data_IF_570548416490
#
_entry.id   IF_570548416490
#
_cell.length_a   1.000
_cell.length_b   1.000
_cell.length_c   1.000
_cell.angle_alpha   90.00
_cell.angle_beta   90.00
_cell.angle_gamma   90.00
#
_symmetry.space_group_name_H-M   'P 1'
#
loop_
_entity.id
_entity.type
_entity.pdbx_description
1 polymer ?
#
# COMPACT_ATOMS: atom_id res chain seq x y z
N UNK A 1 -3.29 13.97 -7.00
CA UNK A 1 -4.80 13.97 -6.22
C UNK A 1 -4.17 14.58 -5.02
N UNK A 2 -5.12 15.29 -3.99
CA UNK A 2 -5.32 15.56 -2.62
C UNK A 2 -4.41 14.75 -1.40
N UNK A 3 -3.99 14.94 -0.73
CA UNK A 3 -2.87 13.86 0.19
C UNK A 3 -2.60 15.13 1.39
N UNK A 4 -2.59 14.43 2.24
CA UNK A 4 -1.49 15.21 3.59
C UNK A 4 -0.57 14.59 4.45
N UNK A 5 0.02 14.69 5.14
CA UNK A 5 1.03 14.26 5.87
C UNK A 5 1.72 15.37 7.47
N UNK A 6 2.19 14.65 8.18
CA UNK A 6 2.98 15.55 8.86
C UNK A 6 4.88 16.10 8.74
N UNK A 7 5.03 17.17 8.38
CA UNK A 7 6.27 17.41 8.33
C UNK A 7 7.15 17.70 9.99
N UNK A 8 8.57 17.63 9.91
CA UNK A 8 8.90 17.96 11.00
C UNK A 8 8.56 17.42 12.20
N UNK A 9 8.19 16.14 12.04
CA UNK A 9 8.21 14.94 13.61
C UNK A 9 9.10 13.95 13.02
N UNK A 10 9.57 13.54 14.84
CA UNK A 10 9.90 12.48 14.51
C UNK A 10 9.67 10.74 14.43
N UNK A 11 9.58 10.34 13.67
CA UNK A 11 8.35 8.83 13.44
C UNK A 11 8.77 7.80 14.45
N UNK A 12 7.57 7.35 15.52
CA UNK A 12 8.20 6.34 16.04
C UNK A 12 8.68 4.67 15.96
N UNK A 13 10.03 4.48 16.34
CA UNK A 13 10.00 2.93 16.05
C UNK A 13 9.06 2.12 16.06
N UNK A 14 9.26 1.54 14.48
CA UNK A 14 8.00 -0.15 14.09
C UNK A 14 8.19 -1.09 14.87
N UNK A 15 7.02 -1.59 15.48
CA UNK A 15 7.23 -2.94 15.81
C UNK A 15 7.36 -3.87 15.01
N UNK A 16 6.86 -4.04 13.82
CA UNK A 16 6.31 -5.27 12.38
C UNK A 16 6.96 -4.84 11.47
N UNK A 17 7.54 -5.47 10.83
CA UNK A 17 7.75 -5.24 9.29
C UNK A 17 6.71 -6.17 8.40
N UNK A 18 5.71 -5.63 7.82
CA UNK A 18 4.85 -6.36 6.93
C UNK A 18 5.54 -6.15 5.74
N UNK A 19 5.80 -7.65 5.61
CA UNK A 19 6.36 -7.81 3.94
C UNK A 19 5.49 -8.41 3.01
N UNK A 20 5.52 -7.55 1.81
CA UNK A 20 4.96 -7.59 0.17
C UNK A 20 5.87 -8.75 -0.45
N UNK A 21 5.23 -10.00 -0.32
CA UNK A 21 6.02 -10.84 -1.56
C UNK A 21 5.25 -11.04 -3.27
N UNK A 22 6.03 -11.32 -4.00
CA UNK A 22 4.81 -11.78 -4.92
C UNK A 22 5.84 -13.12 -5.24
N UNK A 23 4.55 -14.18 -6.20
CA UNK A 23 5.60 -15.20 -7.02
C UNK A 23 6.42 -15.31 -7.75
N UNK A 24 7.39 -16.41 -7.75
CA UNK A 24 8.15 -16.01 -8.69
C UNK A 24 7.79 -16.56 -10.50
N UNK A 25 6.82 -16.55 -10.33
CA UNK A 25 5.81 -16.40 -11.64
C UNK A 25 5.78 -15.07 -12.05
N UNK A 26 5.56 -14.06 -11.26
CA UNK A 26 4.74 -13.12 -11.28
C UNK A 26 6.41 -12.05 -11.53
N UNK A 27 6.90 -12.10 -10.44
CA UNK A 27 8.64 -11.82 -10.80
C UNK A 27 9.31 -11.55 -12.30
N UNK A 28 8.95 -12.97 -12.68
CA UNK A 28 9.41 -13.70 -13.92
C UNK A 28 8.26 -12.66 -15.26
N UNK A 29 7.09 -12.30 -14.99
CA UNK A 29 6.42 -11.53 -16.08
C UNK A 29 6.79 -10.37 -16.04
N UNK A 30 7.79 -9.56 -14.66
CA UNK A 30 7.91 -8.52 -14.93
C UNK A 30 9.98 -8.44 -15.22
N UNK A 31 10.33 -9.44 -15.67
CA UNK A 31 11.30 -9.45 -16.16
C UNK A 31 12.95 -9.54 -14.98
N UNK A 32 12.20 -10.08 -13.95
CA UNK A 32 12.93 -10.17 -12.47
C UNK A 32 13.06 -11.50 -12.20
N UNK A 33 13.60 -12.70 -12.87
CA UNK A 33 13.29 -14.15 -12.33
C UNK A 33 13.88 -14.20 -10.98
N UNK A 34 13.77 -15.67 -10.38
CA UNK A 34 14.30 -15.52 -8.94
C UNK A 34 14.50 -16.97 -8.69
N UNK A 35 15.26 -18.07 -8.07
CA UNK A 35 15.47 -19.14 -7.88
C UNK A 35 14.89 -19.10 -6.48
N UNK A 36 13.80 -18.82 -6.27
CA UNK A 36 12.71 -19.34 -5.00
C UNK A 36 11.35 -19.24 -5.39
N UNK A 37 10.22 -19.80 -4.50
CA UNK A 37 8.94 -19.62 -4.61
C UNK A 37 8.44 -18.17 -4.61
N UNK A 38 8.92 -17.43 -3.35
CA UNK A 38 8.38 -15.54 -3.34
C UNK A 38 9.23 -14.58 -3.11
N UNK A 39 9.17 -14.00 -3.83
CA UNK A 39 10.36 -12.55 -3.27
C UNK A 39 10.04 -11.24 -2.78
N UNK A 40 10.48 -10.66 -2.45
CA UNK A 40 10.22 -9.70 -1.61
C UNK A 40 10.44 -8.26 -2.25
N UNK A 41 9.16 -7.97 -2.54
CA UNK A 41 8.82 -6.49 -3.35
C UNK A 41 9.06 -5.21 -2.56
N UNK A 42 8.16 -5.48 -1.58
CA UNK A 42 8.58 -4.34 -0.86
C UNK A 42 8.34 -4.66 1.10
N UNK A 43 7.92 -3.19 1.98
CA UNK A 43 7.80 -3.61 2.92
C UNK A 43 7.05 -2.35 3.42
N UNK A 44 6.32 -2.28 4.74
CA UNK A 44 5.18 -1.77 5.56
C UNK A 44 6.37 -1.67 6.94
N UNK A 45 6.26 -0.86 7.47
CA UNK A 45 6.57 -0.37 9.21
C UNK A 45 5.73 0.28 9.68
N UNK A 46 5.25 -0.75 10.33
CA UNK A 46 3.68 -0.73 11.52
C UNK A 46 3.95 -0.63 12.92
N UNK A 47 2.76 -0.40 13.51
CA UNK A 47 2.81 -0.16 15.05
C UNK A 47 2.37 -1.64 15.40
N UNK A 48 1.58 -2.43 14.34
CA UNK A 48 0.40 -3.57 14.16
C UNK A 48 0.73 -4.28 13.03
N UNK A 49 1.09 -6.00 13.53
CA UNK A 49 0.97 -6.56 12.87
C UNK A 49 0.03 -6.71 11.30
N UNK A 50 -1.15 -6.33 11.61
CA UNK A 50 -2.03 -5.87 10.09
C UNK A 50 -1.87 -5.28 9.06
N UNK A 51 -1.87 -5.46 7.85
CA UNK A 51 -1.73 -4.66 6.93
C UNK A 51 -2.47 -3.51 6.78
N UNK A 52 -1.84 -2.58 6.47
CA UNK A 52 -1.95 -1.08 6.93
C UNK A 52 -3.09 -0.90 5.06
N UNK A 53 -4.36 -0.48 5.59
CA UNK A 53 -5.64 -0.26 4.44
C UNK A 53 -4.38 0.96 3.58
N UNK A 54 -5.09 0.32 2.45
CA UNK A 54 -4.58 1.71 1.09
C UNK A 54 -5.23 2.91 0.96
N UNK A 55 -4.25 3.63 0.92
CA UNK A 55 -5.16 5.31 1.26
C UNK A 55 -6.79 5.52 0.15
N UNK A 56 -7.58 5.89 0.65
CA UNK A 56 -8.68 5.98 0.02
C UNK A 56 -8.71 6.47 -1.91
N UNK A 57 -8.08 7.20 -2.19
CA UNK A 57 -7.20 7.93 -3.38
C UNK A 57 -7.44 7.40 -3.99
N UNK A 58 -6.33 6.42 -3.79
CA UNK A 58 -5.59 5.54 -4.29
C UNK A 58 -6.34 4.47 -4.72
N UNK A 59 -7.06 3.83 -3.97
CA UNK A 59 -8.89 3.02 -4.17
C UNK A 59 -9.46 3.69 -5.85
N UNK A 60 -9.50 4.99 -5.58
CA UNK A 60 -10.42 5.53 -6.38
C UNK A 60 -9.78 5.60 -7.35
N UNK A 61 -8.50 5.77 -7.55
CA UNK A 61 -7.33 6.19 -8.85
C UNK A 61 -7.97 5.00 -9.26
N UNK A 62 -7.34 3.70 -8.71
CA UNK A 62 -7.60 2.20 -8.87
C UNK A 62 -8.69 1.93 -9.86
N UNK A 63 -9.86 2.44 -9.49
CA UNK A 63 -11.60 2.01 -10.32
C UNK A 63 -11.24 2.99 -11.55
N UNK A 64 -10.46 3.97 -11.99
CA UNK A 64 -10.44 4.24 -13.42
C UNK A 64 -9.80 3.88 -13.89
N UNK A 65 -8.60 2.98 -14.30
CA UNK A 65 -8.48 2.33 -15.24
C UNK A 65 -7.24 2.93 -15.09
N UNK A 66 -6.36 1.82 -16.60
CA UNK A 66 -4.94 2.10 -16.59
C UNK A 66 -4.58 3.48 -16.98
N UNK A 67 -5.61 3.83 -18.30
CA UNK A 67 -5.20 5.69 -18.88
C UNK A 67 -5.19 6.18 -17.68
N UNK A 68 -5.61 6.34 -16.41
CA UNK A 68 -5.28 7.00 -15.04
C UNK A 68 -4.31 6.56 -14.29
N UNK A 69 -3.35 5.66 -14.70
CA UNK A 69 -2.29 5.32 -13.53
C UNK A 69 -2.97 4.16 -12.57
N UNK A 70 -4.37 3.76 -12.64
CA UNK A 70 -5.19 2.72 -12.09
C UNK A 70 -4.83 1.55 -12.45
N UNK A 71 -5.19 0.23 -11.79
CA UNK A 71 -4.91 -0.86 -11.99
C UNK A 71 -6.65 -1.50 -12.54
N UNK A 72 -7.89 -0.46 -12.75
CA UNK A 72 -9.00 -1.28 -13.23
C UNK A 72 -9.90 -2.08 -12.40
N UNK A 73 -9.66 -2.38 -10.91
CA UNK A 73 -9.86 -2.79 -10.06
C UNK A 73 -11.37 -2.18 -9.71
N UNK A 74 -12.61 -2.69 -9.55
CA UNK A 74 -13.53 -2.24 -9.27
C UNK A 74 -13.18 -1.63 -7.94
N UNK A 75 -14.53 -0.22 -7.34
CA UNK A 75 -14.22 -0.18 -6.16
C UNK A 75 -15.14 -0.35 -5.21
N UNK A 76 -14.23 -1.67 -4.31
CA UNK A 76 -15.06 -2.23 -2.97
C UNK A 76 -15.48 -0.97 -2.12
N UNK A 77 -16.96 -1.06 -1.64
CA UNK A 77 -17.55 0.08 -0.56
C UNK A 77 -16.70 -0.37 0.57
N UNK A 78 -17.09 -1.48 1.13
CA UNK A 78 -16.36 -2.16 2.44
C UNK A 78 -15.05 -1.38 2.67
N UNK A 79 -14.31 -1.49 2.07
CA UNK A 79 -12.85 -1.90 2.43
C UNK A 79 -12.41 -0.18 1.83
N UNK A 80 -13.12 0.95 1.16
CA UNK A 80 -13.44 1.66 1.48
C UNK A 80 -13.62 2.69 2.38
N UNK A 81 -14.24 2.19 2.81
CA UNK A 81 -15.01 2.67 4.32
C UNK A 81 -14.16 2.07 5.47
N UNK A 82 -13.47 0.70 5.24
CA UNK A 82 -12.42 0.76 6.24
C UNK A 82 -11.29 1.57 6.01
N UNK A 83 -10.82 1.87 4.86
CA UNK A 83 -9.57 2.81 4.43
C UNK A 83 -10.03 4.06 4.89
N UNK A 84 -11.15 4.61 4.95
CA UNK A 84 -11.57 6.29 5.37
C UNK A 84 -11.66 6.35 7.23
N UNK A 85 -12.04 5.24 7.48
CA UNK A 85 -11.86 5.11 9.05
C UNK A 85 -10.35 5.13 9.43
N UNK A 86 -9.69 4.28 8.83
CA UNK A 86 -8.16 4.79 9.39
C UNK A 86 -7.63 5.93 9.08
N UNK A 87 -7.74 6.01 7.62
CA UNK A 87 -6.90 7.22 7.77
C UNK A 87 -7.81 8.51 7.89
N UNK A 88 -8.94 8.53 8.69
CA UNK A 88 -9.35 10.19 9.38
C UNK A 88 -8.55 10.01 10.30
N UNK A 89 -7.52 9.16 11.00
CA UNK A 89 -7.14 9.14 12.18
C UNK A 89 -5.36 9.28 12.10
N UNK A 90 -5.09 8.65 10.82
CA UNK A 90 -3.71 8.79 10.57
C UNK A 90 -3.46 9.02 9.70
N UNK A 91 -2.26 9.64 9.03
CA UNK A 91 -1.29 10.37 7.85
C UNK A 91 0.26 9.93 8.16
N UNK A 92 0.45 10.00 6.83
CA UNK A 92 1.59 10.18 6.77
C UNK A 92 3.12 10.61 7.11
N UNK A 93 4.47 10.52 7.10
CA UNK A 93 4.89 11.43 7.69
C UNK A 93 6.18 11.98 6.22
N UNK A 94 7.01 12.75 6.16
CA UNK A 94 8.04 13.07 5.30
C UNK A 94 9.14 13.43 6.35
N UNK A 95 10.61 12.97 5.47
CA UNK A 95 11.48 13.41 6.45
C UNK A 95 11.82 15.19 6.19
#
# INVERSE_FOLDING_TARGET
>A
VLVRWFEGVESPRASYLVVILYSAEQLAKEGSPIDADWGIVGCIYTAEPEEVPMAPITMMRNALGVEEGGSGVPLDREAYQRAVQFWENNANWRP
#
